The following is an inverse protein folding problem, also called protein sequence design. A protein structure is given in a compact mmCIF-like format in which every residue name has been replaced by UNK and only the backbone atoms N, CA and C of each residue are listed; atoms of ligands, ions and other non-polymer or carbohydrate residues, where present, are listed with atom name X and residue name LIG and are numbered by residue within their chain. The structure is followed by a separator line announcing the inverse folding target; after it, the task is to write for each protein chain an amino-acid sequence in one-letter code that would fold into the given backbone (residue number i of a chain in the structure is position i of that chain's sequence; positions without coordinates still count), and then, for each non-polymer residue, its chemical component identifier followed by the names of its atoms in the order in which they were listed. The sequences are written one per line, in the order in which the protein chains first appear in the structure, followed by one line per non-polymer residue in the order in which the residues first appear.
data_IF_745974097484
#
_entry.id   IF_745974097484
#
_cell.length_a   1.000
_cell.length_b   1.000
_cell.length_c   1.000
_cell.angle_alpha   90.00
_cell.angle_beta   90.00
_cell.angle_gamma   90.00
#
_symmetry.space_group_name_H-M   'P 1'
#
loop_
_entity.id
_entity.type
_entity.pdbx_description
1 polymer ?
#
# COMPACT_ATOMS: atom_id res chain seq x y z
N UNK A 1 -43.20 66.46 -8.11
CA UNK A 1 -44.49 66.66 -8.83
C UNK A 1 -44.10 67.63 -10.04
N UNK A 2 -44.74 67.85 -11.43
CA UNK A 2 -45.45 66.95 -11.43
C UNK A 2 -45.22 66.44 -13.30
N UNK A 3 -45.40 65.02 -13.90
CA UNK A 3 -46.86 64.70 -14.85
C UNK A 3 -46.34 65.54 -16.13
N UNK A 4 -46.28 64.63 -16.87
CA UNK A 4 -47.59 64.16 -17.96
C UNK A 4 -46.83 63.14 -19.22
N UNK A 5 -47.77 62.01 -19.27
CA UNK A 5 -48.69 61.26 -20.08
C UNK A 5 -48.30 61.70 -21.57
N UNK A 6 -48.68 60.43 -22.38
CA UNK A 6 -49.73 60.22 -23.20
C UNK A 6 -49.15 59.81 -24.81
N UNK A 7 -49.32 58.31 -25.43
CA UNK A 7 -49.97 58.42 -26.67
C UNK A 7 -49.88 58.28 -27.83
N UNK A 8 -49.39 57.17 -28.75
CA UNK A 8 -50.46 56.28 -29.27
C UNK A 8 -49.43 56.01 -30.65
N UNK A 9 -50.21 54.53 -31.24
CA UNK A 9 -50.66 54.06 -32.40
C UNK A 9 -49.27 53.18 -33.14
N UNK A 10 -49.32 51.81 -32.70
CA UNK A 10 -49.95 51.10 -34.53
C UNK A 10 -49.24 51.07 -35.18
N UNK A 11 -48.98 49.92 -35.62
CA UNK A 11 -49.51 49.05 -36.78
C UNK A 11 -49.14 47.96 -37.07
N UNK A 12 -49.27 46.39 -37.33
CA UNK A 12 -49.26 45.19 -37.90
C UNK A 12 -48.44 44.56 -36.71
N UNK A 13 -49.09 43.00 -36.82
CA UNK A 13 -49.60 42.07 -37.07
C UNK A 13 -49.22 40.92 -37.63
N UNK A 14 -50.39 39.85 -36.72
CA UNK A 14 -49.97 38.52 -37.40
C UNK A 14 -49.48 37.46 -37.36
N UNK A 15 -50.21 36.48 -36.71
CA UNK A 15 -49.86 34.81 -36.14
C UNK A 15 -48.89 34.15 -34.85
N UNK A 16 -49.70 34.50 -34.08
CA UNK A 16 -49.63 33.41 -33.32
C UNK A 16 -48.42 32.10 -32.55
N UNK A 17 -48.35 32.19 -31.28
CA UNK A 17 -48.45 31.31 -30.31
C UNK A 17 -47.08 30.41 -30.35
N UNK A 18 -45.95 31.14 -29.63
CA UNK A 18 -45.29 30.53 -28.07
C UNK A 18 -45.13 31.10 -26.94
N UNK A 19 -46.00 30.73 -25.95
CA UNK A 19 -45.38 31.29 -24.58
C UNK A 19 -46.58 30.69 -23.49
N UNK A 20 -45.99 29.25 -22.71
CA UNK A 20 -45.49 29.90 -21.59
C UNK A 20 -45.96 30.66 -20.60
N UNK A 21 -47.27 30.38 -19.67
CA UNK A 21 -47.74 31.01 -18.91
C UNK A 21 -46.90 30.74 -17.67
N UNK A 22 -45.83 31.40 -17.28
CA UNK A 22 -45.11 31.17 -15.60
C UNK A 22 -46.32 31.63 -14.69
N UNK A 23 -47.12 30.89 -14.04
CA UNK A 23 -47.72 31.18 -12.64
C UNK A 23 -48.14 29.87 -11.58
N UNK A 24 -46.71 28.95 -11.89
CA UNK A 24 -47.16 28.23 -10.59
C UNK A 24 -45.85 28.08 -10.28
N UNK A 25 -44.89 28.89 -9.61
CA UNK A 25 -43.88 28.65 -8.99
C UNK A 25 -43.08 29.39 -7.80
N UNK A 26 -44.22 29.76 -7.07
CA UNK A 26 -43.81 30.69 -5.67
C UNK A 26 -44.51 29.68 -4.17
N UNK A 27 -44.33 28.31 -4.14
CA UNK A 27 -44.86 27.67 -2.90
C UNK A 27 -44.13 26.63 -2.90
N UNK A 28 -43.22 26.26 -3.35
CA UNK A 28 -42.42 25.00 -3.36
C UNK A 28 -40.92 25.55 -2.97
N UNK A 29 -40.38 26.84 -2.51
CA UNK A 29 -39.50 26.90 -2.26
C UNK A 29 -39.06 26.97 -0.73
N UNK A 30 -39.96 27.10 0.94
CA UNK A 30 -39.91 27.90 1.62
C UNK A 30 -40.18 25.91 2.54
N UNK A 31 -40.64 24.76 1.82
CA UNK A 31 -40.63 23.23 2.41
C UNK A 31 -39.69 22.75 2.35
N UNK A 32 -38.65 22.92 1.44
CA UNK A 32 -37.61 22.02 0.99
C UNK A 32 -36.35 22.49 1.72
N UNK A 33 -36.21 24.21 2.37
CA UNK A 33 -35.03 24.03 3.19
C UNK A 33 -35.37 23.82 4.70
N UNK A 34 -36.04 23.58 5.47
CA UNK A 34 -36.66 23.23 6.81
C UNK A 34 -36.35 21.67 7.16
N UNK A 35 -36.51 21.17 5.78
CA UNK A 35 -35.97 19.57 6.03
C UNK A 35 -34.51 19.26 5.75
N UNK A 36 -34.31 19.99 5.00
CA UNK A 36 -32.79 20.10 4.93
C UNK A 36 -31.82 20.31 6.02
N UNK A 37 -32.52 21.23 7.00
CA UNK A 37 -32.24 21.68 8.11
C UNK A 37 -32.28 20.73 9.67
N UNK A 38 -33.40 19.82 9.67
CA UNK A 38 -33.66 18.67 10.20
C UNK A 38 -32.34 17.62 9.73
N UNK A 39 -31.84 17.17 8.82
CA UNK A 39 -31.31 16.27 8.59
C UNK A 39 -29.62 16.27 8.91
N UNK A 40 -29.18 17.78 9.16
CA UNK A 40 -27.86 17.99 9.06
C UNK A 40 -27.70 18.26 10.82
N UNK A 41 -29.30 18.00 11.93
CA UNK A 41 -28.68 18.42 13.27
C UNK A 41 -29.14 17.22 14.23
N UNK A 42 -29.35 15.59 13.14
CA UNK A 42 -29.06 14.18 14.23
C UNK A 42 -28.00 13.61 13.41
N UNK A 43 -26.80 14.03 12.61
CA UNK A 43 -25.94 13.64 12.04
C UNK A 43 -24.54 13.86 12.98
N UNK A 44 -24.51 15.07 14.12
CA UNK A 44 -23.82 15.33 14.72
C UNK A 44 -23.43 14.59 16.35
N UNK A 45 -24.64 13.63 16.61
CA UNK A 45 -24.49 13.28 18.01
C UNK A 45 -23.91 11.80 18.37
N UNK A 46 -23.16 11.37 16.98
CA UNK A 46 -22.98 9.95 16.96
C UNK A 46 -21.73 9.80 17.43
N UNK A 47 -21.08 10.52 17.26
CA UNK A 47 -18.98 10.53 16.73
C UNK A 47 -18.45 10.68 18.08
N UNK A 48 -19.18 11.57 19.37
CA UNK A 48 -18.39 11.76 20.10
C UNK A 48 -18.02 10.67 20.96
N UNK A 49 -18.99 9.99 20.89
CA UNK A 49 -18.91 8.87 22.00
C UNK A 49 -17.92 7.52 21.69
N UNK A 50 -17.65 7.12 20.81
CA UNK A 50 -16.63 5.85 20.33
C UNK A 50 -15.16 6.20 20.23
N UNK A 51 -14.83 7.13 20.20
CA UNK A 51 -13.01 7.58 20.48
C UNK A 51 -12.92 7.81 21.39
N UNK A 52 -13.57 7.70 22.64
CA UNK A 52 -12.48 7.91 23.70
C UNK A 52 -12.62 7.08 24.93
N UNK A 53 -13.23 5.77 24.50
CA UNK A 53 -12.89 4.57 25.10
C UNK A 53 -12.44 3.00 24.22
N UNK A 54 -11.51 3.59 23.41
CA UNK A 54 -10.65 2.11 22.90
C UNK A 54 -8.79 2.55 23.02
N UNK A 55 -8.42 3.60 24.14
CA UNK A 55 -7.39 3.74 24.16
C UNK A 55 -6.88 3.51 25.60
N UNK A 56 -7.54 2.72 26.22
CA UNK A 56 -7.13 2.74 27.82
C UNK A 56 -6.80 1.37 28.36
N UNK A 57 -6.63 0.85 27.32
CA UNK A 57 -6.28 -0.75 28.08
C UNK A 57 -5.12 -1.30 27.28
N UNK A 58 -3.98 -0.61 27.48
CA UNK A 58 -3.12 -1.45 27.31
C UNK A 58 -2.12 -1.80 28.19
N UNK A 59 -2.23 -3.03 28.76
CA UNK A 59 -1.65 -3.84 29.66
C UNK A 59 -0.28 -2.59 30.00
N UNK A 60 -0.23 -2.60 31.17
CA UNK A 60 1.77 -2.03 31.35
C UNK A 60 2.37 -3.50 31.27
N UNK A 61 3.24 -3.36 30.46
CA UNK A 61 4.33 -4.59 30.32
C UNK A 61 5.11 -4.68 31.80
N UNK A 62 4.84 -5.63 32.92
CA UNK A 62 5.84 -6.13 33.80
C UNK A 62 7.39 -5.96 33.38
N UNK A 63 8.08 -5.06 33.83
CA UNK A 63 9.51 -5.31 33.60
C UNK A 63 10.00 -6.40 34.67
N UNK A 64 9.70 -7.43 33.72
CA UNK A 64 10.79 -8.34 34.31
C UNK A 64 11.82 -8.39 32.57
N UNK A 65 13.01 -8.58 32.63
CA UNK A 65 13.60 -8.37 31.68
C UNK A 65 13.70 -9.05 30.82
N UNK A 66 12.63 -8.97 29.17
CA UNK A 66 12.38 -9.59 28.06
C UNK A 66 13.70 -9.76 27.32
N UNK A 67 13.64 -11.37 27.39
CA UNK A 67 14.89 -12.14 26.92
C UNK A 67 14.50 -11.56 25.02
N UNK A 68 15.51 -11.80 24.34
CA UNK A 68 15.30 -11.34 22.64
C UNK A 68 14.10 -11.66 22.02
N UNK A 69 14.11 -13.23 22.41
CA UNK A 69 12.54 -14.28 21.93
C UNK A 69 11.51 -13.74 21.96
N UNK A 70 11.33 -12.72 23.30
CA UNK A 70 10.24 -12.00 23.62
C UNK A 70 9.68 -10.83 22.93
N UNK A 71 10.64 -10.16 22.69
CA UNK A 71 10.95 -8.62 22.05
C UNK A 71 10.51 -9.12 20.13
N UNK A 72 11.42 -10.01 19.98
CA UNK A 72 10.85 -10.59 18.34
C UNK A 72 10.49 -11.83 18.42
N UNK A 73 8.97 -12.01 18.95
CA UNK A 73 8.31 -12.98 18.54
C UNK A 73 8.32 -13.45 16.98
N UNK A 74 9.05 -14.93 16.57
CA UNK A 74 8.76 -15.52 15.46
C UNK A 74 8.44 -16.52 15.81
N UNK A 75 7.85 -17.43 16.83
CA UNK A 75 7.29 -18.63 16.97
C UNK A 75 6.14 -18.92 15.53
N UNK A 76 5.67 -17.84 15.01
CA UNK A 76 4.95 -18.40 13.46
C UNK A 76 5.56 -17.95 12.28
N UNK A 77 7.17 -17.65 11.99
CA UNK A 77 7.45 -17.12 11.36
C UNK A 77 8.01 -18.19 9.58
N UNK A 78 7.78 -17.80 8.73
CA UNK A 78 7.94 -19.13 7.66
C UNK A 78 6.94 -19.87 7.75
N UNK A 79 6.50 -20.68 8.97
CA UNK A 79 5.41 -21.42 9.01
C UNK A 79 3.84 -21.83 8.15
N UNK A 80 3.94 -20.90 8.24
CA UNK A 80 2.05 -20.03 7.56
C UNK A 80 2.07 -19.47 6.27
N UNK A 81 3.30 -19.79 5.75
CA UNK A 81 3.52 -18.93 4.36
C UNK A 81 3.55 -20.42 3.26
N UNK A 82 2.97 -19.53 2.17
CA UNK A 82 3.24 -19.99 1.00
C UNK A 82 4.05 -20.83 0.38
N UNK A 83 4.42 -21.64 0.04
CA UNK A 83 5.60 -22.36 -0.57
C UNK A 83 5.28 -22.26 -1.77
N UNK A 84 5.22 -21.90 -2.92
CA UNK A 84 5.23 -21.37 -4.27
C UNK A 84 7.01 -21.21 -5.01
N UNK A 85 7.84 -20.94 -3.81
CA UNK A 85 8.92 -21.14 -4.25
C UNK A 85 9.17 -19.05 -4.73
N UNK A 86 8.07 -18.73 -4.20
CA UNK A 86 7.82 -17.35 -4.49
C UNK A 86 8.06 -16.21 -3.34
N UNK A 87 8.40 -15.12 -3.47
CA UNK A 87 8.46 -13.88 -2.36
C UNK A 87 9.07 -14.36 -0.88
N UNK A 88 10.19 -15.16 -1.51
CA UNK A 88 11.66 -15.42 -0.48
C UNK A 88 11.92 -14.07 0.64
N UNK A 89 12.14 -12.90 -0.44
CA UNK A 89 11.69 -11.77 0.27
C UNK A 89 11.10 -11.16 -0.12
N UNK A 90 10.46 -9.89 0.55
CA UNK A 90 9.49 -8.84 -0.15
C UNK A 90 9.06 -8.32 -1.80
N UNK A 91 8.23 -8.54 -2.25
CA UNK A 91 8.84 -8.17 -3.58
C UNK A 91 9.11 -6.55 -3.88
N UNK A 92 9.71 -6.34 -5.10
CA UNK A 92 10.27 -5.12 -5.59
C UNK A 92 10.07 -4.64 -6.88
N UNK A 93 9.03 -3.65 -6.95
CA UNK A 93 8.67 -3.24 -8.60
C UNK A 93 8.26 -1.73 -8.48
N UNK A 94 7.35 -1.75 -9.42
CA UNK A 94 6.57 -0.59 -9.74
C UNK A 94 4.79 -0.69 -9.81
N UNK A 95 3.91 0.02 -9.66
CA UNK A 95 2.99 -0.05 -9.73
C UNK A 95 2.50 1.46 -10.40
N UNK A 96 1.17 1.57 -11.41
CA UNK A 96 0.91 2.09 -12.35
C UNK A 96 -0.05 3.33 -10.98
N UNK A 97 -0.51 2.94 -10.55
CA UNK A 97 -2.14 3.36 -10.04
C UNK A 97 -1.50 4.83 -9.54
N UNK A 98 -0.52 4.90 -7.94
CA UNK A 98 -1.01 6.48 -7.50
C UNK A 98 -0.80 7.64 -8.21
N UNK A 99 0.10 7.05 -9.20
CA UNK A 99 0.39 8.29 -10.11
C UNK A 99 -0.27 8.71 -11.51
N UNK A 100 -0.75 7.73 -12.05
CA UNK A 100 -1.33 7.42 -12.97
C UNK A 100 -2.90 7.31 -13.25
N UNK A 101 -3.25 6.45 -12.03
CA UNK A 101 -5.28 6.03 -12.09
C UNK A 101 -5.18 5.18 -13.50
N UNK A 102 -6.21 5.78 -13.58
CA UNK A 102 -6.59 5.04 -15.62
C UNK A 102 -6.09 5.51 -16.63
N UNK A 103 -5.36 6.96 -16.43
CA UNK A 103 -4.18 7.45 -17.49
C UNK A 103 -3.42 6.55 -18.01
N UNK A 104 -3.42 5.04 -18.20
CA UNK A 104 -2.46 4.07 -18.13
C UNK A 104 -2.45 4.06 -19.98
N UNK A 105 -1.64 3.66 -20.38
CA UNK A 105 -1.43 2.93 -21.82
C UNK A 105 0.00 2.32 -22.07
N UNK A 106 -0.47 1.25 -23.22
CA UNK A 106 1.38 0.38 -23.33
C UNK A 106 2.52 1.53 -23.64
N UNK A 107 2.30 2.53 -24.41
CA UNK A 107 2.87 3.20 -24.45
C UNK A 107 4.49 3.64 -23.01
N UNK A 108 2.58 4.27 -21.79
CA UNK A 108 3.24 4.59 -20.83
C UNK A 108 4.04 3.18 -19.85
N UNK A 109 3.31 2.48 -20.54
CA UNK A 109 4.15 1.37 -19.27
C UNK A 109 5.47 0.64 -19.86
N UNK A 110 5.40 0.83 -21.50
CA UNK A 110 6.74 0.65 -21.92
C UNK A 110 7.88 1.66 -21.24
N UNK A 111 7.69 3.20 -21.76
CA UNK A 111 8.60 3.90 -21.07
C UNK A 111 8.50 4.07 -19.92
N UNK A 112 7.95 3.10 -18.37
CA UNK A 112 8.17 2.86 -17.21
C UNK A 112 9.07 2.14 -16.94
N UNK A 113 9.06 1.12 -18.06
CA UNK A 113 9.81 -0.55 -17.54
C UNK A 113 11.43 0.22 -18.72
N UNK A 114 11.07 0.84 -19.46
CA UNK A 114 12.65 1.50 -20.01
C UNK A 114 13.20 2.28 -19.06
N UNK A 115 12.62 3.31 -18.26
CA UNK A 115 12.94 3.87 -17.06
C UNK A 115 13.61 3.29 -16.01
N UNK A 116 12.43 2.25 -15.94
CA UNK A 116 13.39 1.37 -14.55
C UNK A 116 15.03 0.77 -14.92
N UNK A 117 15.12 0.28 -15.54
CA UNK A 117 16.51 -0.04 -16.47
C UNK A 117 17.17 1.23 -16.70
N UNK A 118 16.80 2.08 -17.18
CA UNK A 118 18.09 3.18 -17.64
C UNK A 118 18.54 3.85 -16.05
N UNK A 119 17.94 4.14 -15.30
CA UNK A 119 17.65 4.52 -14.15
C UNK A 119 18.35 3.50 -13.11
N UNK A 120 18.57 2.50 -13.08
CA UNK A 120 19.47 1.20 -12.18
C UNK A 120 18.73 0.80 -11.35
N UNK A 121 17.22 1.56 -10.98
CA UNK A 121 16.34 0.69 -10.33
C UNK A 121 16.22 -0.79 -10.80
N UNK A 122 15.90 -1.26 -11.85
CA UNK A 122 15.97 -2.81 -12.22
C UNK A 122 16.73 -3.50 -11.53
N UNK A 123 18.21 -3.21 -11.65
CA UNK A 123 19.58 -3.77 -11.03
C UNK A 123 19.62 -3.84 -9.38
N UNK A 124 18.70 -2.84 -8.84
CA UNK A 124 18.77 -2.57 -7.41
C UNK A 124 17.35 -3.65 -7.11
N UNK A 125 16.85 -4.08 -7.81
CA UNK A 125 15.55 -5.70 -7.73
C UNK A 125 14.24 -5.38 -7.73
N UNK A 126 14.09 -3.77 -8.24
CA UNK A 126 12.65 -3.74 -8.64
C UNK A 126 12.41 -3.56 -9.95
N UNK A 127 11.42 -5.59 -9.83
CA UNK A 127 11.84 -6.10 -11.56
C UNK A 127 10.26 -6.12 -11.38
N UNK A 128 9.40 -5.88 -10.80
CA UNK A 128 7.60 -6.09 -11.47
C UNK A 128 7.36 -4.81 -11.70
N UNK A 129 6.53 -4.67 -13.23
CA UNK A 129 5.56 -3.70 -13.53
C UNK A 129 4.89 -4.39 -13.71
N UNK A 130 3.92 -3.45 -12.65
CA UNK A 130 2.40 -3.85 -12.29
C UNK A 130 1.08 -2.67 -13.07
N UNK A 131 0.58 -3.36 -13.98
CA UNK A 131 -0.63 -2.87 -14.33
C UNK A 131 -1.77 -2.44 -13.27
N UNK A 132 -2.25 -1.52 -12.93
CA UNK A 132 -2.83 -1.42 -11.99
C UNK A 132 -4.47 -1.48 -12.69
N UNK A 133 -6.02 -1.16 -12.30
CA UNK A 133 -6.82 -1.09 -12.46
C UNK A 133 -6.83 -0.39 -13.94
N UNK A 134 -7.99 -0.31 -14.53
CA UNK A 134 -8.37 0.19 -15.73
C UNK A 134 -7.80 0.04 -17.21
N UNK A 135 -7.26 -1.10 -17.59
CA UNK A 135 -6.65 -1.86 -18.32
C UNK A 135 -7.13 -2.61 -19.57
N UNK A 136 -8.69 -3.11 -18.73
CA UNK A 136 -9.44 -3.73 -19.65
C UNK A 136 -10.21 -3.04 -20.05
N UNK A 137 -10.95 -3.73 -21.15
CA UNK A 137 -12.42 -3.00 -21.78
C UNK A 137 -13.59 -3.34 -20.94
N UNK A 138 -14.83 -2.46 -21.13
CA UNK A 138 -15.69 -2.51 -19.88
C UNK A 138 -16.35 -3.62 -19.96
N UNK A 139 -16.09 -4.70 -20.52
CA UNK A 139 -16.44 -5.88 -21.05
C UNK A 139 -16.08 -7.09 -21.30
N UNK A 140 -16.78 -8.04 -21.02
CA UNK A 140 -16.07 -9.74 -21.44
C UNK A 140 -16.26 -9.72 -23.18
N UNK A 141 -15.64 -10.00 -23.82
CA UNK A 141 -15.60 -11.04 -25.20
C UNK A 141 -16.89 -11.63 -25.48
N UNK A 142 -16.94 -12.02 -26.18
CA UNK A 142 -18.34 -13.18 -26.75
C UNK A 142 -18.18 -14.67 -25.37
N UNK A 143 -16.58 -15.32 -25.82
CA UNK A 143 -16.20 -15.96 -24.97
C UNK A 143 -16.04 -15.94 -23.32
N UNK A 144 -16.42 -14.98 -22.86
CA UNK A 144 -16.94 -14.65 -21.36
C UNK A 144 -15.26 -14.38 -20.88
N UNK A 145 -14.22 -14.20 -21.87
CA UNK A 145 -13.01 -13.66 -21.40
C UNK A 145 -12.69 -12.09 -21.36
N UNK A 146 -11.64 -11.89 -20.51
CA UNK A 146 -11.29 -10.32 -20.36
C UNK A 146 -10.91 -10.09 -21.52
N UNK A 147 -11.11 -8.80 -21.86
CA UNK A 147 -9.68 -8.03 -22.77
C UNK A 147 -9.52 -6.74 -22.54
N UNK A 148 -8.31 -6.69 -23.04
CA UNK A 148 -7.47 -4.96 -23.25
C UNK A 148 -8.18 -4.42 -23.84
N UNK A 149 -8.37 -3.04 -22.97
CA UNK A 149 -8.43 -2.20 -23.89
C UNK A 149 -8.30 -1.76 -25.23
N UNK A 150 -8.66 -2.20 -26.64
CA UNK A 150 -7.81 -2.29 -27.80
C UNK A 150 -7.27 -0.12 -27.61
N UNK A 151 -7.85 0.70 -27.55
CA UNK A 151 -7.17 1.89 -27.13
C UNK A 151 -6.09 2.11 -26.32
N UNK A 152 -5.75 2.02 -25.44
CA UNK A 152 -4.76 2.05 -24.54
C UNK A 152 -3.77 0.62 -24.76
N UNK A 153 -4.47 -0.39 -25.07
CA UNK A 153 -3.31 -1.77 -25.25
C UNK A 153 -3.79 -2.64 -26.67
N UNK A 154 -2.92 -1.76 -27.90
CA UNK A 154 -3.92 -2.07 -28.76
C UNK A 154 -2.90 -3.14 -29.60
N UNK A 155 -1.52 -3.59 -28.89
CA UNK A 155 -0.53 -4.84 -28.95
C UNK A 155 -1.34 -6.09 -28.49
N UNK A 156 -2.38 -5.85 -27.27
CA UNK A 156 -2.26 -6.80 -26.18
C UNK A 156 -1.25 -6.95 -25.01
N UNK A 157 -2.08 -7.63 -24.15
CA UNK A 157 -1.19 -7.98 -22.95
C UNK A 157 0.09 -8.73 -23.37
N UNK A 158 -0.25 -10.20 -23.49
CA UNK A 158 1.44 -11.08 -24.15
C UNK A 158 2.35 -10.17 -25.18
N UNK A 159 1.29 -9.52 -25.86
CA UNK A 159 2.84 -8.76 -26.30
C UNK A 159 3.34 -7.88 -25.75
N UNK A 160 2.87 -7.16 -24.78
CA UNK A 160 3.38 -6.04 -23.62
C UNK A 160 4.14 -7.08 -22.46
N UNK A 161 3.63 -8.62 -21.98
CA UNK A 161 4.79 -9.30 -21.59
C UNK A 161 5.96 -9.69 -22.52
N UNK A 162 5.96 -9.79 -23.60
CA UNK A 162 7.30 -10.17 -24.04
C UNK A 162 8.39 -8.76 -23.87
N UNK A 163 7.56 -8.11 -24.36
CA UNK A 163 8.44 -6.64 -24.14
C UNK A 163 9.55 -6.42 -22.94
N UNK A 164 8.36 -6.30 -22.02
CA UNK A 164 9.22 -6.24 -20.87
C UNK A 164 9.73 -7.37 -20.45
N UNK A 165 9.45 -8.49 -20.54
CA UNK A 165 10.41 -9.77 -20.32
C UNK A 165 11.96 -9.98 -21.53
N UNK A 166 11.84 -8.88 -22.06
CA UNK A 166 12.82 -8.93 -22.85
C UNK A 166 13.88 -7.85 -22.62
N UNK A 167 13.45 -7.20 -21.46
CA UNK A 167 14.55 -6.15 -20.58
C UNK A 167 14.46 -6.72 -19.12
N UNK A 168 14.82 -8.33 -19.04
CA UNK A 168 14.62 -8.80 -17.81
C UNK A 168 13.47 -8.49 -16.52
N UNK A 169 12.85 -7.95 -16.83
CA UNK A 169 11.51 -7.49 -15.79
C UNK A 169 10.62 -8.56 -15.45
N UNK A 170 9.24 -8.39 -14.92
CA UNK A 170 8.21 -9.35 -15.07
C UNK A 170 7.26 -8.34 -14.89
N UNK A 171 6.09 -8.89 -15.51
CA UNK A 171 4.65 -8.19 -15.85
C UNK A 171 3.87 -8.61 -15.07
N UNK A 172 2.79 -7.51 -14.30
CA UNK A 172 2.03 -7.82 -13.25
C UNK A 172 0.80 -7.19 -14.08
N UNK A 173 0.00 -7.94 -13.51
CA UNK A 173 -1.68 -7.30 -13.95
C UNK A 173 -3.03 -7.19 -12.52
N UNK A 174 -3.56 -7.06 -12.76
CA UNK A 174 -4.37 -6.19 -11.92
C UNK A 174 -6.11 -6.89 -11.85
N UNK A 175 -6.58 -7.56 -11.38
CA UNK A 175 -8.39 -8.14 -11.16
C UNK A 175 -8.85 -7.99 -9.30
N UNK A 176 -9.91 -8.19 -9.64
CA UNK A 176 -11.01 -7.70 -8.38
C UNK A 176 -11.56 -9.41 -8.31
N UNK A 177 -11.70 -9.63 -6.41
CA UNK A 177 -12.14 -10.80 -6.33
C UNK A 177 -13.99 -10.02 -5.94
N UNK A 178 -14.23 -9.61 -7.09
CA UNK A 178 -15.59 -9.11 -7.36
C UNK A 178 -16.80 -9.60 -8.47
N UNK A 179 -17.45 -9.12 -8.44
CA UNK A 179 -18.71 -9.80 -10.16
C UNK A 179 -18.30 -9.09 -10.95
N UNK A 180 -18.57 -9.13 -12.07
CA UNK A 180 -19.04 -8.21 -13.22
C UNK A 180 -20.53 -8.90 -13.77
N UNK A 181 -21.49 -7.83 -13.13
CA UNK A 181 -23.60 -7.96 -13.21
C UNK A 181 -23.19 -6.75 -14.07
N UNK A 182 -23.75 -7.08 -15.56
CA UNK A 182 -24.56 -6.13 -16.48
C UNK A 182 -25.87 -6.87 -16.15
N UNK A 183 -26.67 -6.36 -15.87
CA UNK A 183 -28.08 -6.61 -15.78
C UNK A 183 -28.63 -5.88 -17.38
N UNK A 184 -28.81 -6.28 -18.77
CA UNK A 184 -29.59 -5.37 -19.50
C UNK A 184 -31.06 -5.76 -19.49
N UNK A 185 -31.77 -6.04 -18.34
CA UNK A 185 -33.07 -6.69 -18.09
C UNK A 185 -34.05 -5.92 -17.27
N UNK A 186 -33.25 -5.13 -16.54
CA UNK A 186 -34.29 -4.15 -15.60
C UNK A 186 -34.22 -2.50 -15.69
N UNK A 187 -35.29 -1.89 -16.38
CA UNK A 187 -35.01 -0.85 -16.34
C UNK A 187 -34.86 0.43 -15.36
N UNK A 188 -34.96 -0.23 -14.17
CA UNK A 188 -34.61 0.54 -13.02
C UNK A 188 -33.93 0.18 -11.93
N UNK A 189 -32.74 -0.90 -12.20
CA UNK A 189 -32.09 -1.81 -11.27
C UNK A 189 -30.68 -0.75 -12.30
N UNK A 190 -30.35 0.26 -11.10
CA UNK A 190 -28.94 1.09 -10.93
C UNK A 190 -27.87 0.68 -10.92
N UNK A 191 -27.32 -0.49 -10.98
CA UNK A 191 -26.37 -0.98 -10.13
C UNK A 191 -25.68 -1.70 -11.28
N UNK A 192 -23.99 -1.28 -11.57
CA UNK A 192 -23.16 -1.37 -11.83
C UNK A 192 -22.15 -1.93 -11.17
N UNK A 193 -21.61 -3.01 -11.25
CA UNK A 193 -20.78 -4.07 -10.51
C UNK A 193 -19.91 -4.65 -11.36
N UNK A 194 -18.27 -4.45 -10.44
CA UNK A 194 -16.95 -4.42 -11.37
C UNK A 194 -15.51 -4.48 -10.25
N UNK A 195 -14.76 -4.42 -10.81
CA UNK A 195 -13.34 -4.06 -10.14
C UNK A 195 -13.90 -2.49 -9.57
N UNK A 196 -12.90 -1.84 -8.47
CA UNK A 196 -13.22 -0.55 -8.26
C UNK A 196 -13.66 0.72 -9.57
N UNK A 197 -12.74 0.70 -10.35
CA UNK A 197 -12.94 1.42 -11.37
C UNK A 197 -13.74 1.04 -12.32
N UNK A 198 -14.65 0.18 -12.17
CA UNK A 198 -16.08 -0.33 -12.86
C UNK A 198 -15.61 -1.17 -14.15
N UNK A 199 -14.42 -2.20 -14.13
CA UNK A 199 -14.40 -3.60 -15.27
C UNK A 199 -14.39 -4.30 -14.60
N UNK A 200 -14.88 -5.39 -15.43
CA UNK A 200 -14.89 -7.00 -15.16
C UNK A 200 -13.84 -7.55 -13.94
N UNK A 201 -14.59 -7.64 -12.86
CA UNK A 201 -13.72 -8.45 -12.31
C UNK A 201 -13.70 -10.17 -12.06
N UNK A 202 -13.04 -10.85 -11.27
CA UNK A 202 -12.82 -12.35 -11.60
C UNK A 202 -13.69 -12.92 -11.04
N UNK A 203 -14.65 -12.75 -9.35
CA UNK A 203 -15.22 -13.50 -8.98
C UNK A 203 -16.01 -14.71 -9.94
N UNK A 204 -16.30 -15.87 -9.53
CA UNK A 204 -16.29 -16.93 -10.29
C UNK A 204 -16.11 -17.16 -11.74
N UNK A 205 -15.26 -16.19 -12.08
CA UNK A 205 -14.31 -16.38 -13.52
C UNK A 205 -12.87 -16.81 -12.95
N UNK A 206 -12.15 -17.28 -11.88
CA UNK A 206 -10.93 -17.52 -11.74
C UNK A 206 -10.38 -18.58 -12.75
N UNK A 207 -10.79 -19.45 -12.96
CA UNK A 207 -10.23 -20.69 -13.68
C UNK A 207 -9.76 -20.42 -14.81
N UNK A 208 -10.88 -19.57 -15.70
CA UNK A 208 -10.89 -18.83 -17.10
C UNK A 208 -9.47 -17.66 -17.65
N UNK A 209 -10.07 -16.49 -16.07
CA UNK A 209 -9.28 -15.31 -15.92
C UNK A 209 -7.56 -15.86 -15.46
N UNK A 210 -7.18 -17.02 -14.74
CA UNK A 210 -6.44 -17.42 -14.64
C UNK A 210 -5.20 -18.01 -15.52
N UNK A 211 -6.38 -18.33 -16.60
CA UNK A 211 -5.43 -19.60 -17.86
C UNK A 211 -4.90 -18.36 -18.96
N UNK A 212 -6.08 -17.16 -18.87
CA UNK A 212 -5.64 -16.20 -19.68
C UNK A 212 -4.59 -15.62 -19.23
N UNK A 213 -4.03 -15.01 -17.89
CA UNK A 213 -3.41 -14.36 -17.38
C UNK A 213 -2.13 -15.48 -17.58
N UNK A 214 -2.02 -16.96 -17.33
CA UNK A 214 -1.05 -17.64 -17.99
C UNK A 214 -0.57 -17.29 -19.20
N UNK A 215 -1.88 -17.43 -19.95
CA UNK A 215 -1.84 -17.60 -21.39
C UNK A 215 -1.04 -16.04 -21.79
N UNK A 216 -0.69 -15.45 -21.31
CA UNK A 216 -0.11 -13.58 -21.71
C UNK A 216 1.12 -13.52 -20.68
N UNK A 217 1.55 -15.38 -20.39
CA UNK A 217 2.76 -14.79 -19.58
C UNK A 217 2.82 -14.01 -18.50
N UNK A 218 1.78 -13.87 -17.75
CA UNK A 218 1.79 -12.68 -16.72
C UNK A 218 3.01 -13.17 -15.28
N UNK A 219 3.52 -12.62 -14.49
CA UNK A 219 4.19 -13.10 -13.64
C UNK A 219 3.54 -12.53 -12.41
N UNK A 220 2.66 -11.87 -11.96
CA UNK A 220 2.14 -11.14 -11.03
C UNK A 220 0.78 -10.54 -11.29
N UNK A 221 -0.20 -11.68 -10.09
CA UNK A 221 -1.74 -10.40 -9.83
C UNK A 221 -2.00 -9.91 -8.27
N UNK A 222 -2.29 -8.60 -8.73
CA UNK A 222 -3.26 -7.94 -7.35
C UNK A 222 -4.07 -8.35 -7.80
N UNK A 223 -4.87 -8.86 -6.81
CA UNK A 223 -6.12 -8.98 -6.58
C UNK A 223 -7.05 -8.39 -5.86
N UNK A 224 -8.23 -7.62 -5.97
CA UNK A 224 -8.91 -6.86 -5.05
C UNK A 224 -9.95 -7.41 -4.70
N UNK A 225 -10.71 -6.19 -3.78
CA UNK A 225 -12.10 -6.84 -2.98
C UNK A 225 -13.31 -6.05 -3.18
N UNK A 226 -13.29 -5.32 -3.88
CA UNK A 226 -14.80 -4.34 -4.52
C UNK A 226 -15.64 -5.22 -5.16
N UNK A 227 -16.82 -4.97 -4.68
CA UNK A 227 -18.28 -5.18 -5.37
C UNK A 227 -18.46 -6.84 -5.41
N UNK A 228 -17.30 -7.89 -4.29
CA UNK A 228 -17.57 -8.68 -3.19
C UNK A 228 -18.69 -9.82 -3.33
N UNK A 229 -19.99 -9.18 -3.56
CA UNK A 229 -21.27 -9.68 -3.26
C UNK A 229 -21.12 -9.86 -1.54
N UNK A 230 -20.38 -9.27 -0.51
CA UNK A 230 -20.40 -10.06 0.85
C UNK A 230 -19.89 -11.02 1.42
N UNK A 231 -19.38 -11.51 0.56
CA UNK A 231 -18.47 -13.22 0.23
C UNK A 231 -17.43 -12.30 1.33
N UNK A 232 -17.06 -13.20 2.48
CA UNK A 232 -16.25 -13.49 3.01
C UNK A 232 -14.84 -13.34 2.27
N UNK A 233 -13.81 -12.70 2.48
CA UNK A 233 -12.56 -12.78 1.73
C UNK A 233 -11.88 -14.26 2.07
N UNK A 234 -11.70 -15.05 2.87
CA UNK A 234 -11.35 -16.50 3.27
C UNK A 234 -11.94 -17.69 2.63
N UNK A 235 -13.24 -16.90 1.65
CA UNK A 235 -14.06 -17.63 0.89
C UNK A 235 -13.57 -17.53 -0.65
N UNK A 236 -13.31 -16.12 -0.99
CA UNK A 236 -12.62 -15.86 -2.28
C UNK A 236 -11.50 -15.86 -3.04
N UNK A 237 -10.43 -15.43 -2.30
CA UNK A 237 -9.48 -15.87 -2.32
C UNK A 237 -8.48 -17.51 -3.10
N UNK A 238 -9.31 -18.04 -2.06
CA UNK A 238 -8.30 -19.55 -2.33
C UNK A 238 -8.79 -20.04 -3.52
N UNK A 239 -10.24 -19.68 -4.04
CA UNK A 239 -10.27 -20.23 -5.61
C UNK A 239 -9.31 -19.49 -6.74
N UNK A 240 -8.96 -18.55 -7.05
CA UNK A 240 -8.23 -17.51 -7.39
C UNK A 240 -6.86 -18.20 -6.98
N UNK A 241 -6.06 -18.52 -6.24
CA UNK A 241 -5.09 -19.22 -5.76
C UNK A 241 -4.74 -20.61 -6.60
N UNK A 242 -6.08 -21.43 -6.46
CA UNK A 242 -5.79 -22.79 -6.55
C UNK A 242 -5.98 -22.74 -8.37
N UNK A 243 -6.86 -21.92 -9.04
CA UNK A 243 -6.85 -21.34 -10.46
C UNK A 243 -5.92 -20.84 -11.08
N UNK A 244 -4.59 -20.70 -10.44
CA UNK A 244 -3.58 -19.98 -10.40
C UNK A 244 -2.28 -20.85 -10.78
N UNK A 245 -2.33 -21.90 -9.72
CA UNK A 245 -1.38 -22.96 -9.63
C UNK A 245 -1.89 -24.27 -10.58
N UNK A 246 -3.14 -24.33 -11.07
CA UNK A 246 -3.69 -25.42 -12.33
C UNK A 246 -3.06 -24.77 -13.30
N UNK A 247 -2.90 -23.48 -13.43
CA UNK A 247 -1.75 -23.14 -15.11
C UNK A 247 -0.40 -23.85 -15.34
N UNK A 248 -0.20 -24.08 -13.85
CA UNK A 248 1.17 -24.59 -13.60
C UNK A 248 2.09 -23.53 -14.59
N UNK A 249 1.97 -22.27 -14.07
CA UNK A 249 2.75 -21.13 -14.25
C UNK A 249 3.23 -20.56 -13.06
N UNK A 250 4.22 -20.01 -12.86
CA UNK A 250 4.19 -19.28 -11.24
C UNK A 250 4.06 -18.15 -11.18
N UNK A 251 3.05 -17.50 -10.52
CA UNK A 251 2.44 -15.86 -10.49
C UNK A 251 2.21 -15.84 -8.89
N UNK A 252 2.88 -14.58 -9.25
CA UNK A 252 2.80 -14.12 -7.71
C UNK A 252 1.24 -13.60 -7.22
N UNK A 253 1.25 -13.90 -6.09
CA UNK A 253 -0.09 -13.83 -5.95
C UNK A 253 -0.57 -12.69 -4.84
N UNK A 254 -0.58 -11.36 -4.96
CA UNK A 254 -0.81 -10.81 -4.07
C UNK A 254 -2.41 -10.11 -3.77
N UNK A 255 -3.10 -10.28 -2.44
CA UNK A 255 -4.12 -10.28 -1.84
C UNK A 255 -4.49 -8.58 -1.46
N UNK A 256 -5.35 -8.16 -1.71
CA UNK A 256 -5.68 -6.81 -1.69
C UNK A 256 -7.57 -6.32 -1.17
N UNK A 257 -7.43 -6.88 0.13
CA UNK A 257 -8.44 -6.88 0.47
C UNK A 257 -8.75 -5.65 1.95
N UNK A 258 -7.51 -5.14 1.71
CA UNK A 258 -7.75 -3.92 2.80
C UNK A 258 -7.24 -4.09 4.12
N UNK A 259 -7.14 -5.01 5.23
CA UNK A 259 -7.26 -5.72 6.24
C UNK A 259 -8.48 -6.37 6.70
N UNK A 260 -9.07 -6.33 5.86
CA UNK A 260 -10.86 -7.11 5.91
C UNK A 260 -10.76 -8.50 6.70
N UNK A 261 -10.93 -9.22 7.81
CA UNK A 261 -11.37 -9.84 8.67
C UNK A 261 -9.66 -10.22 8.95
N UNK A 262 -8.60 -9.49 8.83
CA UNK A 262 -7.57 -9.34 9.85
C UNK A 262 -6.06 -10.80 8.64
N UNK A 263 -5.85 -10.07 7.33
CA UNK A 263 -5.30 -11.34 6.37
C UNK A 263 -4.29 -12.20 6.90
N UNK A 264 -3.45 -11.25 7.80
CA UNK A 264 -2.67 -11.57 8.47
C UNK A 264 -2.37 -13.14 9.23
N UNK A 265 -3.78 -13.46 9.73
CA UNK A 265 -4.29 -14.78 10.44
C UNK A 265 -4.25 -15.79 9.33
N UNK A 266 -4.43 -15.44 7.88
CA UNK A 266 -5.05 -16.64 7.29
C UNK A 266 -4.54 -16.32 5.63
N UNK A 267 -4.15 -15.13 5.44
CA UNK A 267 -3.65 -14.90 4.17
C UNK A 267 -2.23 -16.14 3.56
N UNK A 268 -1.63 -16.22 4.79
CA UNK A 268 -0.36 -16.87 4.90
C UNK A 268 -0.10 -18.28 3.82
N UNK A 269 -1.49 -18.84 4.10
CA UNK A 269 -1.58 -20.38 3.06
C UNK A 269 -2.27 -19.92 1.43
N UNK A 270 -2.47 -18.99 1.36
CA UNK A 270 -2.87 -18.05 0.12
C UNK A 270 -2.59 -17.37 -0.87
N UNK A 271 -1.53 -16.52 -0.53
CA UNK A 271 -0.99 -15.25 -1.26
C UNK A 271 0.36 -15.08 -0.65
N UNK A 272 1.01 -14.59 -2.00
CA UNK A 272 2.32 -14.11 -1.63
C UNK A 272 2.78 -12.98 -0.52
N UNK A 273 1.41 -12.19 -0.56
CA UNK A 273 1.45 -10.64 0.01
C UNK A 273 -0.15 -10.63 0.60
N UNK A 274 0.02 -10.01 1.21
CA UNK A 274 -1.76 -8.88 1.68
C UNK A 274 -1.59 -7.79 2.29
N UNK A 275 -2.24 -7.08 1.78
CA UNK A 275 -2.88 -5.93 2.22
C UNK A 275 -3.10 -6.05 3.99
N UNK A 276 -2.40 -5.08 4.31
CA UNK A 276 -3.26 -5.10 5.83
C UNK A 276 -3.92 -3.57 6.50
N UNK A 277 -3.72 -2.50 5.34
CA UNK A 277 -4.84 -1.36 5.46
C UNK A 277 -5.45 -1.10 4.25
N UNK A 278 -6.39 0.16 4.56
CA UNK A 278 -6.94 0.92 3.90
C UNK A 278 -5.52 1.56 2.55
N UNK A 279 -6.55 2.10 1.78
CA UNK A 279 -4.69 2.87 0.66
C UNK A 279 -4.22 3.66 1.45
N UNK A 280 -2.67 3.98 0.97
CA UNK A 280 -2.31 4.82 1.21
C UNK A 280 -2.84 6.12 0.39
N UNK A 281 -2.51 7.50 1.21
CA UNK A 281 -2.28 9.07 0.24
C UNK A 281 -0.97 9.19 0.64
N UNK A 282 -0.29 9.83 -0.44
CA UNK A 282 0.78 10.89 -0.12
C UNK A 282 0.59 12.00 0.62
N UNK A 283 0.26 11.78 2.44
CA UNK A 283 0.67 12.66 3.35
C UNK A 283 1.39 12.20 4.28
N UNK A 284 1.67 13.03 5.24
CA UNK A 284 2.60 12.48 6.33
C UNK A 284 1.75 11.87 7.31
N UNK A 285 0.37 12.17 7.59
CA UNK A 285 -0.84 11.36 8.09
C UNK A 285 -1.06 9.67 7.67
N UNK A 286 -1.27 9.89 6.70
CA UNK A 286 -1.72 8.19 6.06
C UNK A 286 -0.83 7.63 6.10
N UNK A 287 0.50 7.52 5.86
CA UNK A 287 2.00 7.01 5.57
C UNK A 287 2.09 6.28 7.19
N UNK A 288 2.27 7.77 8.58
CA UNK A 288 2.38 7.29 9.20
C UNK A 288 1.21 6.36 10.39
N UNK A 289 -0.25 6.43 9.64
CA UNK A 289 -1.25 5.62 10.38
C UNK A 289 -1.18 4.19 9.72
N UNK A 290 -0.66 4.10 8.67
CA UNK A 290 -0.76 2.64 7.75
C UNK A 290 0.40 2.21 8.46
N UNK A 291 1.42 2.67 8.67
CA UNK A 291 2.62 2.21 9.89
C UNK A 291 2.37 1.36 11.00
N UNK A 292 1.54 2.48 11.52
CA UNK A 292 1.01 2.20 12.69
C UNK A 292 0.20 1.14 13.18
N UNK A 293 -0.69 1.07 11.42
CA UNK A 293 -1.73 -0.60 11.76
C UNK A 293 -1.37 -1.51 11.34
N UNK A 294 -0.06 -1.25 10.35
CA UNK A 294 0.36 -2.56 10.35
C UNK A 294 1.43 -3.27 11.51
N UNK A 295 1.56 -2.53 12.57
CA UNK A 295 2.88 -2.51 13.40
C UNK A 295 2.49 -4.16 14.50
N UNK A 296 1.19 -4.19 14.28
CA UNK A 296 0.78 -5.54 15.27
C UNK A 296 1.06 -6.84 14.45
N UNK A 297 1.24 -6.50 13.48
CA UNK A 297 1.33 -7.83 12.21
C UNK A 297 2.63 -8.33 12.42
N UNK A 298 3.61 -7.73 12.80
CA UNK A 298 4.85 -8.25 12.32
C UNK A 298 5.26 -9.50 12.63
N UNK A 299 4.34 -10.14 13.49
CA UNK A 299 5.03 -11.72 13.98
C UNK A 299 4.41 -12.47 12.78
N UNK A 300 3.60 -11.83 11.62
CA UNK A 300 3.13 -12.90 10.85
C UNK A 300 3.79 -12.95 9.27
N UNK A 301 4.55 -11.83 9.07
CA UNK A 301 5.23 -11.68 8.09
C UNK A 301 6.75 -12.54 7.86
N UNK A 302 7.06 -13.37 6.81
CA UNK A 302 8.05 -13.74 6.79
C UNK A 302 8.30 -14.61 4.99
N UNK A 303 9.36 -15.00 4.94
CA UNK A 303 9.76 -15.90 3.61
C UNK A 303 8.66 -16.75 2.91
N UNK A 304 7.74 -15.94 1.81
CA UNK A 304 6.66 -16.69 1.41
C UNK A 304 5.23 -15.81 1.17
N UNK A 305 5.62 -15.16 2.52
CA UNK A 305 4.50 -14.45 2.98
C UNK A 305 4.52 -12.67 3.61
N UNK A 306 4.22 -12.19 2.90
CA UNK A 306 4.91 -10.43 3.49
C UNK A 306 2.96 -9.40 3.86
N UNK A 307 2.96 -9.04 4.78
CA UNK A 307 2.56 -7.85 5.45
C UNK A 307 2.58 -7.19 4.22
N UNK A 308 1.81 -6.42 3.61
CA UNK A 308 1.40 -5.40 2.72
C UNK A 308 0.68 -3.82 3.41
N UNK A 309 1.53 -2.91 3.62
CA UNK A 309 1.45 -1.84 3.92
C UNK A 309 0.51 -0.57 2.86
N UNK A 310 0.63 -1.29 1.32
CA UNK A 310 0.37 -0.25 0.36
C UNK A 310 1.59 0.16 -0.44
N UNK A 311 1.55 0.56 -1.54
CA UNK A 311 2.66 1.39 -2.33
C UNK A 311 3.70 2.66 -1.67
N UNK A 312 4.47 2.88 -1.88
CA UNK A 312 5.41 3.60 -1.83
C UNK A 312 5.17 5.22 -2.35
N UNK A 313 4.96 6.34 -1.61
CA UNK A 313 4.38 7.70 -2.37
C UNK A 313 5.73 8.34 -2.47
N UNK A 314 6.47 7.78 -2.52
CA UNK A 314 8.36 8.01 -2.68
C UNK A 314 8.22 8.61 -4.02
N UNK A 315 8.46 10.26 -4.56
CA UNK A 315 8.23 11.31 -5.02
C UNK A 315 6.95 11.79 -5.83
N UNK A 316 6.04 11.72 -5.00
CA UNK A 316 4.79 11.89 -5.46
C UNK A 316 4.58 13.36 -5.65
N UNK A 317 4.92 14.14 -4.40
CA UNK A 317 5.23 15.68 -4.65
C UNK A 317 4.59 15.96 -3.25
N UNK A 318 4.08 15.45 -2.13
CA UNK A 318 2.90 15.57 -1.24
C UNK A 318 3.54 15.45 0.50
N UNK A 319 4.96 14.90 0.30
CA UNK A 319 5.62 14.49 1.76
C UNK A 319 6.75 15.08 1.26
N UNK A 320 7.83 15.85 2.15
CA UNK A 320 8.94 16.51 2.49
C UNK A 320 9.88 15.21 2.26
N UNK A 321 11.11 15.88 2.03
CA UNK A 321 12.46 14.74 1.51
C UNK A 321 12.78 13.84 2.64
N UNK A 322 12.11 14.31 4.26
CA UNK A 322 12.55 13.76 5.48
C UNK A 322 11.34 13.07 5.96
N UNK A 323 10.16 13.10 5.60
CA UNK A 323 8.98 12.42 5.49
C UNK A 323 8.99 10.86 4.52
N UNK A 324 9.89 11.51 3.32
CA UNK A 324 10.04 10.31 2.42
C UNK A 324 10.98 9.23 2.58
N UNK A 325 12.22 9.92 3.25
CA UNK A 325 13.07 9.66 3.82
C UNK A 325 12.43 8.27 4.77
N UNK A 326 11.35 8.96 5.05
CA UNK A 326 11.44 8.00 6.75
C UNK A 326 9.94 6.84 6.11
N UNK A 327 9.40 7.41 5.49
CA UNK A 327 8.18 6.62 4.78
C UNK A 327 9.05 5.30 4.40
N UNK A 328 10.55 5.30 3.23
CA UNK A 328 11.33 4.21 2.78
C UNK A 328 11.90 3.44 3.79
N UNK A 329 12.15 4.16 4.80
CA UNK A 329 13.17 3.36 6.13
C UNK A 329 12.38 2.63 6.50
N UNK A 330 11.12 3.29 7.15
CA UNK A 330 10.10 2.23 8.08
C UNK A 330 9.47 1.15 7.07
N UNK A 331 9.11 1.38 5.73
CA UNK A 331 9.00 0.54 4.70
C UNK A 331 9.95 -1.02 4.67
N UNK A 332 10.98 -0.67 4.53
CA UNK A 332 12.13 -1.08 4.53
C UNK A 332 12.37 -2.20 5.59
N UNK A 333 12.00 -1.55 7.14
CA UNK A 333 12.18 -2.20 8.25
C UNK A 333 10.83 -3.05 8.19
N UNK A 334 10.05 -3.02 8.07
CA UNK A 334 8.98 -3.49 8.36
C UNK A 334 8.79 -4.97 6.89
N UNK A 335 9.32 -4.89 6.35
CA UNK A 335 9.97 -6.01 5.04
C UNK A 335 8.68 -5.53 4.28
N UNK A 336 7.92 -4.66 3.99
CA UNK A 336 6.77 -4.50 3.23
C UNK A 336 7.45 -4.35 1.76
N UNK A 337 6.41 -5.04 1.34
CA UNK A 337 6.84 -4.84 -0.59
C UNK A 337 7.31 -3.11 -1.12
N UNK A 338 8.20 -3.47 -1.33
CA UNK A 338 8.76 -2.08 -2.24
C UNK A 338 8.27 -1.67 -3.34
N UNK A 339 7.00 -1.38 -3.94
CA UNK A 339 6.42 -0.78 -5.12
C UNK A 339 5.99 0.69 -4.88
N UNK A 340 7.16 1.19 -5.91
CA UNK A 340 7.23 2.53 -6.70
C UNK A 340 5.82 3.22 -7.18
N UNK A 341 5.06 4.11 -6.55
CA UNK A 341 4.03 4.66 -6.97
C UNK A 341 3.61 5.42 -7.88
N UNK A 342 5.29 6.45 -7.74
CA UNK A 342 5.44 7.84 -8.78
C UNK A 342 6.02 7.43 -10.20
N UNK A 343 5.88 7.99 -11.03
CA UNK A 343 6.55 8.56 -12.31
C UNK A 343 8.03 8.50 -12.40
N UNK A 344 8.43 6.95 -12.42
CA UNK A 344 10.17 6.87 -12.90
C UNK A 344 10.75 7.46 -13.98
N UNK A 345 9.28 7.85 -15.15
CA UNK A 345 10.29 8.44 -16.26
C UNK A 345 11.03 9.63 -16.23
N UNK A 346 10.10 10.51 -15.10
CA UNK A 346 10.92 11.60 -14.75
C UNK A 346 11.00 11.76 -13.42
N UNK A 347 11.89 10.82 -12.90
CA UNK A 347 12.45 11.14 -11.39
C UNK A 347 13.26 12.24 -10.96
N UNK A 348 13.58 12.98 -10.03
CA UNK A 348 14.20 13.89 -9.15
C UNK A 348 15.61 12.95 -9.15
N UNK A 349 16.95 13.64 -8.69
CA UNK A 349 18.25 12.96 -8.14
C UNK A 349 17.33 13.00 -7.05
N UNK A 350 16.46 13.43 -5.80
CA UNK A 350 16.63 13.80 -5.09
C UNK A 350 15.29 12.19 -4.68
N UNK A 351 14.41 12.42 -5.39
CA UNK A 351 13.72 10.81 -5.08
C UNK A 351 14.18 9.90 -5.50
N UNK A 352 15.73 9.41 -6.50
CA UNK A 352 16.45 8.91 -6.82
C UNK A 352 17.37 8.43 -6.34
N UNK A 353 17.65 9.01 -5.35
CA UNK A 353 18.63 8.87 -4.10
C UNK A 353 17.60 7.91 -3.05
N UNK A 354 16.30 8.25 -2.57
CA UNK A 354 15.83 7.60 -1.79
C UNK A 354 15.85 5.88 -2.19
N UNK A 355 15.00 5.95 -3.38
CA UNK A 355 14.82 5.39 -4.17
C UNK A 355 16.42 3.72 -4.25
N UNK A 356 17.12 4.58 -4.39
CA UNK A 356 18.73 3.46 -5.08
C UNK A 356 19.24 3.26 -3.34
N UNK A 357 18.82 3.79 -2.40
CA UNK A 357 19.66 3.42 -1.03
C UNK A 357 19.88 1.97 -1.15
N UNK A 358 21.14 0.89 -1.65
CA UNK A 358 21.62 -0.02 -1.56
C UNK A 358 21.38 -0.77 0.01
N UNK A 359 21.61 0.04 0.95
CA UNK A 359 21.48 -0.72 2.24
C UNK A 359 20.41 -0.62 2.96
N UNK A 360 19.33 0.64 3.02
CA UNK A 360 18.08 0.38 3.02
C UNK A 360 17.25 -0.53 2.65
N UNK A 361 17.50 -0.70 1.12
CA UNK A 361 17.12 -1.92 0.42
C UNK A 361 17.04 -3.43 1.12
N UNK A 362 18.93 -3.27 1.30
CA UNK A 362 19.05 -4.30 2.08
C UNK A 362 19.19 -5.32 2.89
N UNK A 363 18.50 -3.88 4.16
CA UNK A 363 17.75 -4.24 5.01
C UNK A 363 16.09 -4.64 4.90
N UNK A 364 15.45 -4.27 3.53
CA UNK A 364 13.83 -4.85 3.36
C UNK A 364 14.39 -6.63 2.44
N UNK A 365 15.93 -6.83 2.05
CA UNK A 365 15.67 -8.24 1.16
C UNK A 365 16.63 -8.73 2.30
N UNK A 366 16.90 -8.69 3.42
CA UNK A 366 17.29 -9.43 4.32
C UNK A 366 16.59 -10.78 4.63
N UNK A 367 17.55 -12.18 3.94
CA UNK A 367 17.08 -13.43 4.17
C UNK A 367 16.48 -13.88 5.59
N UNK A 368 17.06 -13.40 6.64
CA UNK A 368 16.30 -13.73 7.74
C UNK A 368 14.96 -13.10 8.18
N UNK A 369 14.68 -12.31 6.86
CA UNK A 369 13.01 -11.78 6.46
C UNK A 369 12.49 -11.10 8.03
N UNK A 370 12.66 -11.16 8.79
CA UNK A 370 11.54 -10.89 10.26
C UNK A 370 11.21 -9.28 10.01
N UNK A 371 10.01 -8.93 9.92
CA UNK A 371 9.44 -7.79 10.17
C UNK A 371 9.98 -7.62 11.11
N UNK A 372 10.64 -6.27 11.27
CA UNK A 372 10.63 -4.84 12.36
C UNK A 372 9.01 -4.25 12.96
N UNK A 373 9.66 -3.64 14.12
CA UNK A 373 8.37 -3.01 14.71
C UNK A 373 8.89 -2.17 16.08
N UNK A 374 7.45 -1.34 16.27
CA UNK A 374 7.92 -0.47 17.10
C UNK A 374 8.24 -0.49 18.38
N UNK A 375 9.54 -0.72 19.30
CA UNK A 375 9.99 -0.67 20.39
C UNK A 375 9.96 0.14 21.44
N UNK A 376 10.14 0.81 21.17
CA UNK A 376 10.05 2.04 22.18
C UNK A 376 9.33 3.60 21.69
N UNK A 377 8.17 4.03 22.48
CA UNK A 377 7.46 5.17 22.82
C UNK A 377 8.15 6.28 23.73
N UNK A 378 8.62 7.77 23.08
CA UNK A 378 8.54 8.71 24.19
C UNK A 378 8.13 9.76 23.34
N UNK A 379 8.32 11.08 23.81
CA UNK A 379 7.81 12.25 23.81
C UNK A 379 6.28 12.79 24.13
N UNK A 380 5.73 13.95 23.78
CA UNK A 380 4.44 14.54 23.83
C UNK A 380 3.86 13.34 22.85
N UNK A 381 2.63 12.85 22.89
CA UNK A 381 1.55 12.04 22.21
C UNK A 381 2.43 10.95 21.90
N UNK A 382 3.18 10.15 22.30
CA UNK A 382 4.27 9.15 21.53
C UNK A 382 4.98 9.77 20.05
N UNK A 383 5.40 11.20 19.65
CA UNK A 383 5.81 11.14 18.95
C UNK A 383 7.04 10.61 18.24
N UNK A 384 8.75 10.46 19.44
CA UNK A 384 9.63 10.40 19.04
C UNK A 384 8.69 8.87 19.31
N UNK A 385 10.04 8.04 18.20
CA UNK A 385 9.48 6.54 18.31
C UNK A 385 11.58 5.70 18.14
N UNK A 386 11.37 4.40 18.20
CA UNK A 386 12.27 3.60 18.25
C UNK A 386 11.37 2.46 17.50
N UNK A 387 11.96 2.24 16.59
CA UNK A 387 11.64 0.49 15.64
C UNK A 387 12.85 0.22 15.51
N UNK A 388 12.77 -1.58 15.67
CA UNK A 388 13.93 -2.24 15.54
C UNK A 388 13.06 -3.74 15.08
N UNK A 389 14.30 -4.22 14.88
CA UNK A 389 13.97 -5.73 14.10
C UNK A 389 15.36 -6.73 13.93
N UNK A 390 15.48 -8.08 13.61
CA UNK A 390 16.64 -8.47 13.61
C UNK A 390 16.70 -8.87 12.32
N UNK A 391 18.07 -8.92 12.04
CA UNK A 391 18.63 -9.48 10.85
C UNK A 391 19.92 -10.06 10.92
N UNK A 392 19.81 -11.18 9.56
CA UNK A 392 21.02 -12.05 9.17
C UNK A 392 22.12 -11.47 9.98
N UNK A 393 23.34 -12.62 10.33
CA UNK A 393 24.36 -12.48 11.03
C UNK A 393 24.74 -11.37 12.35
N UNK A 394 23.69 -11.70 12.99
CA UNK A 394 23.34 -11.45 14.66
C UNK A 394 22.95 -9.91 14.44
N UNK A 395 22.86 -9.24 13.64
CA UNK A 395 22.74 -7.69 13.11
C UNK A 395 21.11 -6.96 13.58
N UNK A 396 21.05 -5.90 14.24
CA UNK A 396 19.92 -5.36 14.45
C UNK A 396 19.50 -3.97 13.62
N UNK A 397 18.90 -3.77 13.01
CA UNK A 397 18.29 -2.38 12.25
C UNK A 397 17.55 -1.84 13.51
N UNK A 398 18.06 -0.94 13.47
CA UNK A 398 17.34 0.30 13.80
C UNK A 398 17.00 1.53 13.73
N UNK A 399 15.05 1.65 13.44
CA UNK A 399 15.11 3.37 13.18
C UNK A 399 15.06 4.14 14.10
N UNK A 400 15.22 5.57 14.54
CA UNK A 400 15.15 6.74 15.17
C UNK A 400 14.21 7.62 14.47
N UNK A 401 12.84 6.97 14.78
CA UNK A 401 11.43 8.34 13.84
C UNK A 401 11.13 9.13 14.95
N UNK A 402 11.77 10.10 14.63
CA UNK A 402 11.09 11.42 15.02
C UNK A 402 9.82 12.41 14.27
N UNK A 403 8.28 11.36 14.46
CA UNK A 403 7.17 12.12 14.32
C UNK A 403 6.35 13.62 14.99
N UNK A 404 7.54 14.10 15.41
CA UNK A 404 7.38 15.87 16.54
C UNK A 404 7.45 16.91 15.16
N UNK A 405 7.01 18.32 15.72
CA UNK A 405 7.20 19.10 14.83
C UNK A 405 8.69 19.81 14.99
N UNK A 406 8.93 19.64 15.80
CA UNK A 406 10.59 20.16 15.80
C UNK A 406 11.74 18.87 16.23
N UNK A 407 13.07 19.08 15.53
CA UNK A 407 14.09 18.10 15.77
C UNK A 407 14.37 17.99 17.18
N UNK A 408 15.02 16.85 17.70
CA UNK A 408 14.57 16.50 19.22
C UNK A 408 15.83 15.23 19.00
N UNK A 409 16.64 14.98 20.33
CA UNK A 409 17.50 13.76 20.37
C UNK A 409 16.49 12.39 20.87
N UNK A 410 16.89 11.32 20.13
CA UNK A 410 15.84 9.98 20.11
C UNK A 410 16.76 9.01 21.15
N UNK A 411 16.74 8.60 21.83
CA UNK A 411 17.59 7.26 22.54
C UNK A 411 17.15 6.04 22.81
N UNK A 412 17.74 5.24 21.72
CA UNK A 412 17.50 4.03 21.60
C UNK A 412 19.10 3.00 23.02
N UNK A 413 17.90 2.36 24.12
CA UNK A 413 18.93 1.45 25.19
C UNK A 413 18.46 0.37 24.65
N UNK A 414 19.92 -0.70 24.96
CA UNK A 414 19.97 -2.01 25.02
C UNK A 414 19.15 -2.71 24.97
N UNK A 415 18.83 -2.74 25.65
CA UNK A 415 17.44 -3.61 26.44
C UNK A 415 16.22 -3.81 25.59
N UNK A 416 15.55 -2.59 25.13
CA UNK A 416 14.63 -2.32 24.19
C UNK A 416 14.74 -2.99 22.79
N UNK A 417 15.59 -3.80 22.40
CA UNK A 417 16.36 -4.14 21.55
C UNK A 417 16.84 -5.25 21.36
N UNK A 418 16.83 -5.71 22.50
CA UNK A 418 17.13 -7.37 23.20
C UNK A 418 18.93 -7.58 22.71
N UNK A 419 19.71 -6.32 23.02
CA UNK A 419 21.13 -6.48 23.23
C UNK A 419 21.45 -6.22 25.09
N UNK A 420 22.23 -7.32 25.21
CA UNK A 420 22.64 -7.41 26.58
C UNK A 420 23.20 -6.30 27.39
N UNK A 421 23.24 -5.47 28.04
CA UNK A 421 23.49 -4.00 28.47
C UNK A 421 25.01 -3.35 28.50
N UNK A 422 26.26 -4.82 28.70
CA UNK A 422 26.94 -4.37 28.75
C UNK A 422 27.24 -4.50 26.66
N UNK A 423 27.08 -5.30 25.92
CA UNK A 423 27.24 -5.47 24.28
C UNK A 423 27.39 -4.33 23.95
N UNK A 424 28.84 -4.65 23.49
CA UNK A 424 29.76 -3.69 22.16
C UNK A 424 29.11 -3.74 20.94
N UNK A 425 29.00 -2.79 20.27
CA UNK A 425 28.46 -2.63 19.24
C UNK A 425 28.96 -1.32 18.43
N UNK A 426 29.02 -1.85 16.94
CA UNK A 426 29.59 -0.83 15.92
C UNK A 426 28.20 -0.31 15.20
N UNK A 427 27.89 0.86 15.50
CA UNK A 427 26.70 1.91 14.41
C UNK A 427 27.08 2.49 13.31
N UNK A 428 26.53 1.73 12.11
CA UNK A 428 26.34 2.18 10.85
C UNK A 428 24.80 3.34 10.80
N UNK A 429 24.83 4.35 10.35
CA UNK A 429 24.43 5.26 9.49
C UNK A 429 23.99 4.86 7.75
N UNK A 430 22.43 4.34 7.52
CA UNK A 430 22.14 3.83 6.13
C UNK A 430 22.20 4.36 5.34
N UNK A 431 21.83 5.86 5.56
CA UNK A 431 21.59 6.97 4.63
C UNK A 431 22.66 8.10 4.58
N UNK A 432 23.57 8.12 5.53
CA UNK A 432 24.99 8.67 5.34
C UNK A 432 25.74 7.38 5.31
N UNK A 433 25.75 6.17 4.87
CA UNK A 433 26.69 5.56 4.31
C UNK A 433 27.86 5.09 4.94
N UNK A 434 28.03 5.59 6.61
CA UNK A 434 29.01 5.68 7.39
C UNK A 434 29.07 5.06 8.98
N UNK A 435 29.94 4.36 9.15
CA UNK A 435 30.03 4.12 10.84
C UNK A 435 30.22 5.23 11.29
N UNK A 436 28.72 5.12 12.13
CA UNK A 436 28.87 6.60 13.41
C UNK A 436 29.69 6.55 14.50
N UNK A 437 29.13 4.85 14.54
CA UNK A 437 30.19 5.11 16.53
C UNK A 437 30.71 3.23 16.23
N UNK A 438 31.96 3.50 16.51
CA UNK A 438 32.79 1.74 16.48
C UNK A 438 32.78 0.92 17.47
N UNK A 439 32.35 1.57 19.28
CA UNK A 439 32.23 0.98 20.32
C UNK A 439 31.08 1.66 21.13
N UNK A 440 29.85 1.71 20.33
CA UNK A 440 28.53 1.85 21.32
C UNK A 440 28.44 0.82 22.80
N UNK A 441 28.00 1.00 23.96
CA UNK A 441 27.68 0.52 24.90
C UNK A 441 26.35 1.32 25.55
N UNK A 442 25.62 0.09 25.43
CA UNK A 442 24.56 0.67 26.97
C UNK A 442 23.18 1.06 25.87
N UNK A 443 23.91 2.62 24.73
CA UNK A 443 22.68 3.13 24.39
C UNK A 443 23.40 3.51 23.11
N UNK A 444 22.45 4.63 22.37
CA UNK A 444 23.04 5.35 21.06
C UNK A 444 21.84 6.09 20.81
N UNK A 445 22.15 7.47 20.86
CA UNK A 445 21.23 8.71 20.50
C UNK A 445 21.86 9.08 19.29
N UNK A 446 20.63 9.66 18.70
CA UNK A 446 20.94 11.16 17.83
C UNK A 446 19.41 11.89 17.70
N UNK A 447 20.51 13.06 17.32
CA UNK A 447 19.11 14.38 16.76
C UNK A 447 18.51 13.94 15.60
N UNK A 448 17.77 13.92 15.37
CA UNK A 448 16.71 13.47 14.43
C UNK A 448 15.86 14.86 14.01
N UNK A 449 15.87 15.32 12.81
CA UNK A 449 15.22 16.70 12.69
C UNK A 449 13.45 15.99 12.60
N UNK A 450 12.97 17.25 12.49
CA UNK A 450 11.11 17.26 12.71
C UNK A 450 10.68 16.50 11.09
N UNK A 451 9.61 15.18 11.61
CA UNK A 451 8.70 14.33 10.78
C UNK A 451 9.59 13.36 9.57
N UNK A 452 11.45 13.48 10.06
CA UNK A 452 12.48 12.53 9.83
C UNK A 452 12.41 11.42 10.89
N UNK A 453 12.96 10.33 10.09
CA UNK A 453 14.02 8.85 10.05
C UNK A 453 15.06 9.01 10.00
N UNK A 454 16.28 8.27 11.10
CA UNK A 454 17.17 7.83 10.76
C UNK A 454 17.74 6.47 11.26
N UNK A 455 17.80 5.27 10.15
CA UNK A 455 17.97 4.03 10.07
C UNK A 455 19.54 3.30 10.27
N UNK A 456 19.92 3.07 11.15
CA UNK A 456 20.72 2.15 11.21
C UNK A 456 20.47 0.74 11.65
N UNK A 457 22.26 0.22 11.36
CA UNK A 457 22.52 -0.94 11.60
C UNK A 457 23.38 -1.18 12.89
N UNK A 458 23.06 -2.38 13.66
CA UNK A 458 23.72 -2.15 15.16
C UNK A 458 24.19 -3.42 14.72
N UNK A 459 25.52 -3.37 14.50
CA UNK A 459 26.25 -4.80 14.80
C UNK A 459 27.14 -5.25 15.78
N UNK A 460 26.87 -6.33 16.88
CA UNK A 460 27.69 -6.62 17.83
C UNK A 460 29.00 -6.91 18.04
N UNK A 461 29.60 -6.66 18.80
CA UNK A 461 31.36 -7.02 18.62
C UNK A 461 31.71 -8.77 19.01
N UNK A 462 30.56 -9.35 19.72
CA UNK A 462 30.90 -10.67 20.14
C UNK A 462 29.73 -11.17 19.46
N UNK A 463 30.06 -12.51 18.97
CA UNK A 463 27.88 -13.53 18.47
C UNK A 463 27.90 -14.39 19.60
N UNK A 464 28.68 -14.30 21.60
CA UNK A 464 28.25 -14.70 22.36
C UNK A 464 26.98 -14.05 23.10
N UNK A 465 26.07 -13.05 22.79
CA UNK A 465 25.21 -12.27 22.91
C UNK A 465 23.91 -12.61 22.69
N UNK A 466 23.35 -13.49 21.79
CA UNK A 466 22.27 -13.79 21.40
C UNK A 466 21.83 -15.08 22.17
N UNK A 467 21.26 -14.79 23.48
CA UNK A 467 20.80 -16.11 24.08
C UNK A 467 20.01 -17.08 22.90
N UNK A 468 20.46 -18.34 22.23
CA UNK A 468 19.66 -19.30 21.51
C UNK A 468 18.63 -18.85 20.07
N UNK A 469 19.07 -18.32 19.24
CA UNK A 469 18.77 -17.97 17.78
C UNK A 469 18.45 -19.70 17.23
N UNK A 470 17.69 -20.31 16.99
CA UNK A 470 17.25 -21.43 15.93
C UNK A 470 18.48 -21.79 15.60
N UNK A 471 18.98 -23.27 16.78
CA UNK A 471 19.00 -24.56 16.01
C UNK A 471 17.52 -25.44 15.82
N UNK A 472 17.01 -25.38 14.53
CA UNK A 472 16.21 -26.17 13.76
C UNK A 472 16.58 -26.24 12.47
N UNK A 473 17.75 -27.81 11.78
CA UNK A 473 17.32 -28.09 10.71
C UNK A 473 16.74 -27.60 9.70
#
# INVERSE_FOLDING_TARGET
MPIEIFLSKNFFGFFFFFSVSVMEKKRNSYLCVYVLLLFVSVASSGISGRVVHLLQTHDKPNFLTPNFDRIFDTSKYGILQLNNGLARTPQMGWNSWNFFACNINETVIKETADALVSTGLAELGYVYVNIDDCWSSLKRNSEGQLVPDPKTFPSGIKALADYIHAKGLKLGIYSDAGIMFTLMTHPTAFFRVSTCQVRPGSLYHENDDAKLFASWDLDYLKYDNCYNLGIEPKKRYPPMRDALNETGRTIFYSICEWGVDDPALWAGKIGNSWRTTDDINDTWASMTTIADLNDKWAAYAGPGGWNDPDMLEVGNGGMTFEEYRAHFSIWALMKAPLLIGCDVRSITAETLELLSNKEVIAVNQDPLGVQGRKVHVSGPDGCEQVWAGPLSGHRVVVALWNRCSNATAITVNWEVIGLQSSARASVRDLWQHKDVVGDAVSSFSARVDAHDSHLYIFTPHTESLFKNLVQSE
#
